data_IF_751176150189
#
_entry.id   IF_751176150189
#
_cell.length_a   1.000
_cell.length_b   1.000
_cell.length_c   1.000
_cell.angle_alpha   90.00
_cell.angle_beta   90.00
_cell.angle_gamma   90.00
#
_symmetry.space_group_name_H-M   'P 1'
#
loop_
_entity.id
_entity.type
_entity.pdbx_description
1 polymer ?
#
# COMPACT_ATOMS: atom_id res chain seq x y z
N UNK A 1 -0.39 -2.48 11.76
CA UNK A 1 -0.55 -1.09 11.32
C UNK A 1 -0.47 -0.31 12.03
N UNK A 2 1.38 0.26 12.02
CA UNK A 2 1.32 1.44 12.78
C UNK A 2 1.96 2.91 12.02
N UNK A 3 1.13 2.82 11.14
CA UNK A 3 1.39 4.42 10.18
C UNK A 3 0.94 5.16 11.11
N UNK A 4 1.46 6.91 10.72
CA UNK A 4 1.04 7.74 11.34
C UNK A 4 -0.70 8.42 11.32
N UNK A 5 -0.52 8.19 9.92
CA UNK A 5 -1.62 8.44 9.39
C UNK A 5 -2.36 7.53 8.40
N UNK A 6 -3.24 6.33 8.68
CA UNK A 6 -3.94 5.11 7.89
C UNK A 6 -4.70 6.40 7.14
N UNK A 7 -4.60 6.18 5.83
CA UNK A 7 -5.21 6.92 4.55
C UNK A 7 -6.68 5.56 4.41
N UNK A 8 -7.89 6.10 4.99
CA UNK A 8 -8.53 5.13 4.40
C UNK A 8 -8.89 5.03 2.75
N UNK A 9 -9.48 3.93 2.70
CA UNK A 9 -9.59 4.28 0.95
C UNK A 9 -10.43 4.91 0.34
N UNK A 10 -11.79 5.45 1.30
CA UNK A 10 -12.54 6.48 0.74
C UNK A 10 -12.03 7.65 0.53
N UNK A 11 -11.01 7.34 1.20
CA UNK A 11 -10.15 9.45 1.10
C UNK A 11 -9.56 8.85 0.03
N UNK A 12 -8.24 7.95 -0.02
CA UNK A 12 -7.98 7.86 -1.75
C UNK A 12 -8.49 7.54 -2.99
N UNK A 13 -9.73 7.11 -2.81
CA UNK A 13 -10.56 6.96 -4.04
C UNK A 13 -11.28 8.52 -4.31
N UNK A 14 -11.31 10.06 -3.44
CA UNK A 14 -12.07 10.87 -3.63
C UNK A 14 -10.43 12.03 -4.41
N UNK A 15 -9.32 11.27 -4.10
CA UNK A 15 -7.97 11.83 -4.65
C UNK A 15 -7.53 11.58 -5.52
N UNK A 16 -7.43 10.11 -5.69
CA UNK A 16 -6.92 9.60 -7.24
C UNK A 16 -8.38 8.84 -8.05
N UNK A 17 -8.46 9.13 -9.64
CA UNK A 17 -9.19 9.01 -10.54
C UNK A 17 -9.27 7.40 -10.92
N UNK A 18 -8.13 6.99 -10.49
CA UNK A 18 -7.72 5.53 -10.90
C UNK A 18 -6.83 4.64 -9.92
N UNK A 19 -7.22 3.78 -9.04
CA UNK A 19 -6.63 3.17 -7.98
C UNK A 19 -6.35 1.87 -8.75
N UNK A 20 -5.21 1.50 -8.98
CA UNK A 20 -5.67 0.04 -10.13
C UNK A 20 -5.19 -1.25 -8.97
N UNK A 21 -4.35 -0.65 -7.55
CA UNK A 21 -4.15 -1.68 -6.66
C UNK A 21 -4.03 -1.27 -5.36
N UNK A 22 -4.71 -1.82 -4.45
CA UNK A 22 -5.08 -1.36 -3.09
C UNK A 22 -5.27 -2.31 -2.33
N UNK A 23 -4.09 -2.52 -1.22
CA UNK A 23 -4.04 -3.83 -0.16
C UNK A 23 -4.00 -3.54 1.19
N UNK A 24 -4.30 -4.33 2.20
CA UNK A 24 -4.28 -3.83 3.66
C UNK A 24 -3.33 -4.73 3.97
N UNK A 25 -2.25 -4.43 5.09
CA UNK A 25 -1.66 -5.68 5.43
C UNK A 25 -1.51 -5.59 7.27
N UNK A 26 -1.62 -6.58 7.55
CA UNK A 26 -2.17 -6.57 9.10
C UNK A 26 -0.61 -6.42 9.76
N UNK A 27 0.35 -5.82 9.37
CA UNK A 27 1.85 -5.55 10.13
C UNK A 27 2.62 -5.26 9.05
N UNK A 28 3.20 -4.14 9.78
CA UNK A 28 3.87 -2.87 9.29
C UNK A 28 3.82 -1.44 9.80
N UNK A 29 4.26 -0.84 9.38
CA UNK A 29 4.30 0.98 10.15
C UNK A 29 4.94 2.12 9.32
N UNK A 30 4.96 2.99 9.79
CA UNK A 30 5.54 4.00 8.81
C UNK A 30 7.06 4.00 8.05
N UNK A 31 7.95 3.07 8.63
CA UNK A 31 8.62 2.81 7.14
C UNK A 31 8.24 1.20 6.81
N UNK A 32 7.79 1.14 6.08
CA UNK A 32 7.18 -0.16 5.26
C UNK A 32 8.24 -0.81 4.78
N UNK A 33 8.99 -0.35 4.18
CA UNK A 33 10.32 -0.41 3.13
C UNK A 33 11.65 -1.51 4.32
N UNK A 34 11.54 -1.01 5.77
CA UNK A 34 12.59 -1.20 6.45
C UNK A 34 11.92 -2.16 7.43
N UNK A 35 10.60 -2.02 8.08
CA UNK A 35 9.65 -3.55 9.03
C UNK A 35 9.72 -4.49 8.35
N UNK A 36 9.11 -4.69 6.80
CA UNK A 36 9.09 -5.68 6.43
C UNK A 36 9.86 -5.19 4.62
N UNK A 37 10.32 -6.07 4.66
CA UNK A 37 11.22 -5.42 3.42
C UNK A 37 10.80 -6.24 2.04
N UNK A 38 11.10 -7.66 2.39
CA UNK A 38 10.06 -8.69 1.67
C UNK A 38 8.61 -8.44 0.81
N UNK A 39 7.75 -8.41 2.40
CA UNK A 39 6.11 -8.19 1.70
C UNK A 39 6.10 -6.73 1.44
N UNK A 40 6.94 -5.93 1.51
CA UNK A 40 7.06 -4.51 0.61
C UNK A 40 7.60 -4.34 -0.63
N UNK A 41 8.69 -5.28 -1.17
CA UNK A 41 8.99 -5.38 -2.58
C UNK A 41 8.09 -6.29 -3.46
N UNK A 42 6.93 -7.46 -2.49
CA UNK A 42 5.94 -8.33 -3.28
C UNK A 42 5.39 -6.98 -3.53
N UNK A 43 4.45 -6.60 -2.48
CA UNK A 43 3.35 -5.59 -2.95
C UNK A 43 3.61 -4.40 -4.23
N UNK A 44 5.20 -4.02 -4.46
CA UNK A 44 5.13 -3.62 -5.67
C UNK A 44 5.22 -4.26 -6.39
N UNK A 45 5.81 -5.67 -6.20
CA UNK A 45 5.73 -6.23 -7.55
C UNK A 45 4.21 -6.87 -8.10
N UNK A 46 3.21 -7.19 -7.01
CA UNK A 46 1.63 -7.29 -7.30
C UNK A 46 1.26 -6.07 -8.12
N UNK A 47 1.52 -4.83 -7.39
CA UNK A 47 1.07 -3.87 -8.17
C UNK A 47 1.53 -3.47 -9.68
N UNK A 48 2.85 -3.69 -10.22
CA UNK A 48 3.76 -3.15 -11.31
C UNK A 48 2.66 -4.49 -12.33
N UNK A 49 2.33 -5.66 -11.68
CA UNK A 49 1.96 -6.38 -12.69
C UNK A 49 0.72 -6.45 -13.14
N UNK A 50 -0.03 -5.71 -12.65
CA UNK A 50 -1.79 -5.11 -13.11
C UNK A 50 -1.56 -3.65 -14.01
N UNK A 51 -0.33 -3.28 -14.09
CA UNK A 51 0.10 -2.00 -14.85
C UNK A 51 0.76 -2.37 -16.44
N UNK A 52 0.59 -4.00 -16.83
CA UNK A 52 1.26 -4.18 -18.17
C UNK A 52 0.82 -4.19 -19.14
#
# INVERSE_FOLDING_TARGET
>A
PKEILPATRSWAERRYTDIVYWNELPKGGHFAAWEQPDLFARELQSCFALMR
#
